data_IF_583190017827
#
_entry.id   IF_583190017827
#
_cell.length_a   1.000
_cell.length_b   1.000
_cell.length_c   1.000
_cell.angle_alpha   90.00
_cell.angle_beta   90.00
_cell.angle_gamma   90.00
#
_symmetry.space_group_name_H-M   'P 1'
#
loop_
_entity.id
_entity.type
_entity.pdbx_description
1 polymer ?
#
# COMPACT_ATOMS: atom_id res chain seq x y z
N UNK A 1 11.06 15.27 -4.47
CA UNK A 1 9.56 15.06 -4.76
C UNK A 1 9.41 13.67 -4.12
N UNK A 2 9.44 13.98 -2.96
CA UNK A 2 9.04 12.75 -1.95
C UNK A 2 7.70 12.34 -2.04
N UNK A 3 6.73 12.74 -2.23
CA UNK A 3 5.74 11.64 -2.85
C UNK A 3 5.32 11.09 -3.39
N UNK A 4 5.85 11.32 -4.69
CA UNK A 4 6.09 10.53 -5.97
C UNK A 4 7.15 9.60 -5.56
N UNK A 5 7.87 9.74 -5.18
CA UNK A 5 8.86 8.83 -5.00
C UNK A 5 8.59 8.02 -4.08
N UNK A 6 7.83 8.28 -2.87
CA UNK A 6 7.00 7.04 -1.66
C UNK A 6 6.27 6.62 -2.47
N UNK A 7 5.40 7.17 -3.39
CA UNK A 7 4.21 5.98 -4.22
C UNK A 7 4.89 5.40 -5.41
N UNK A 8 5.60 5.61 -6.03
CA UNK A 8 6.93 4.86 -6.95
C UNK A 8 7.02 3.75 -6.31
N UNK A 9 7.74 3.97 -4.92
CA UNK A 9 8.38 2.78 -4.20
C UNK A 9 7.72 1.98 -3.42
N UNK A 10 6.65 1.93 -3.44
CA UNK A 10 5.36 1.15 -2.80
C UNK A 10 4.66 0.19 -3.80
N UNK A 11 4.51 0.81 -4.93
CA UNK A 11 4.42 0.38 -6.42
C UNK A 11 5.13 -0.77 -6.65
N UNK A 12 6.74 -0.08 -6.71
CA UNK A 12 7.19 -1.03 -7.55
C UNK A 12 7.84 -2.34 -6.50
N UNK A 13 7.57 -2.46 -4.92
CA UNK A 13 7.30 -3.03 -4.12
C UNK A 13 6.58 -3.90 -4.41
N UNK A 14 5.09 -3.30 -4.35
CA UNK A 14 4.09 -4.44 -4.62
C UNK A 14 4.42 -5.21 -5.77
N UNK A 15 4.86 -4.65 -6.95
CA UNK A 15 5.20 -5.49 -8.23
C UNK A 15 6.15 -6.63 -7.90
N UNK A 16 6.67 -7.06 -7.57
CA UNK A 16 7.77 -7.95 -6.98
C UNK A 16 6.92 -8.90 -6.23
N UNK A 17 5.76 -8.76 -5.46
CA UNK A 17 5.18 -9.87 -4.91
C UNK A 17 4.50 -11.54 -5.71
N UNK A 18 4.65 -12.44 -5.89
CA UNK A 18 4.27 -13.46 -6.28
C UNK A 18 3.44 -14.24 -5.41
N UNK A 19 2.30 -14.57 -6.16
CA UNK A 19 2.00 -14.75 -7.53
C UNK A 19 1.40 -13.19 -8.14
N UNK A 20 1.69 -12.87 -9.11
CA UNK A 20 1.45 -11.34 -9.45
C UNK A 20 -0.30 -11.58 -9.72
N UNK A 21 -0.86 -10.42 -9.59
CA UNK A 21 -2.47 -10.35 -9.82
C UNK A 21 -2.77 -9.18 -10.25
N UNK A 22 -3.49 -8.64 -11.32
CA UNK A 22 -3.89 -7.74 -11.66
C UNK A 22 -3.94 -6.60 -10.93
N UNK A 23 -3.49 -4.95 -11.23
CA UNK A 23 -3.31 -4.11 -10.28
C UNK A 23 -3.81 -3.06 -11.05
N UNK A 24 -4.60 -1.96 -10.78
CA UNK A 24 -5.00 -0.56 -10.61
C UNK A 24 -4.83 0.41 -9.98
N UNK A 25 -3.35 1.16 -10.55
CA UNK A 25 -2.94 1.84 -9.93
C UNK A 25 -3.55 3.62 -10.11
N UNK A 26 -3.49 4.32 -9.38
CA UNK A 26 -4.16 5.39 -8.84
C UNK A 26 -4.15 6.45 -10.51
N UNK A 27 -5.39 6.81 -10.82
CA UNK A 27 -5.77 7.29 -12.05
C UNK A 27 -5.30 7.35 -13.84
N UNK A 28 -5.30 5.95 -13.87
CA UNK A 28 -4.98 4.58 -14.76
C UNK A 28 -6.39 4.22 -15.31
N UNK A 29 -6.34 3.45 -16.53
CA UNK A 29 -7.49 2.95 -16.76
C UNK A 29 -7.04 1.50 -16.63
N UNK A 30 -8.14 0.81 -16.13
CA UNK A 30 -8.35 -0.61 -15.39
C UNK A 30 -9.86 -1.04 -15.94
N UNK A 31 -9.58 -2.03 -15.91
CA UNK A 31 -10.94 -2.99 -16.71
C UNK A 31 -11.35 -4.47 -15.74
N UNK A 32 -11.62 -4.76 -14.66
CA UNK A 32 -11.39 -5.64 -13.96
C UNK A 32 -12.67 -7.21 -15.06
N UNK A 33 -11.76 -8.27 -15.18
CA UNK A 33 -12.60 -9.31 -15.78
C UNK A 33 -13.26 -10.05 -14.43
N UNK A 34 -14.25 -10.45 -14.82
CA UNK A 34 -15.05 -11.30 -14.20
C UNK A 34 -14.67 -12.79 -13.70
N UNK A 35 -14.39 -12.86 -12.40
CA UNK A 35 -14.13 -14.39 -11.78
C UNK A 35 -12.29 -14.10 -12.15
N UNK A 36 -11.61 -13.00 -12.20
CA UNK A 36 -10.06 -13.26 -11.57
C UNK A 36 -9.73 -11.78 -10.54
N UNK A 37 -8.97 -12.25 -9.73
CA UNK A 37 -8.67 -11.09 -8.60
C UNK A 37 -8.09 -10.05 -9.07
N UNK A 38 -8.30 -8.75 -8.81
CA UNK A 38 -7.53 -8.11 -8.66
C UNK A 38 -7.20 -6.91 -7.45
N UNK A 39 -6.45 -6.37 -7.55
CA UNK A 39 -5.86 -4.97 -6.76
C UNK A 39 -6.06 -3.94 -7.14
N UNK A 40 -6.65 -2.46 -5.94
CA UNK A 40 -6.91 -1.33 -5.96
C UNK A 40 -5.57 -0.82 -5.71
N UNK A 41 -4.58 0.10 -5.59
CA UNK A 41 -3.86 0.73 -4.50
C UNK A 41 -4.04 2.47 -4.62
N UNK A 42 -3.66 3.15 -3.76
CA UNK A 42 -4.05 4.16 -3.38
C UNK A 42 -3.33 4.74 -2.41
N UNK A 43 -2.24 5.47 -2.70
CA UNK A 43 -1.49 6.74 -1.88
C UNK A 43 -2.10 7.20 -0.71
N UNK A 44 -2.80 8.05 0.40
CA UNK A 44 -2.96 8.88 1.09
C UNK A 44 -1.88 9.50 2.37
N UNK A 45 -1.27 10.23 1.58
CA UNK A 45 -0.64 11.34 2.20
C UNK A 45 -1.09 11.80 3.81
N UNK A 46 -0.26 11.75 4.64
CA UNK A 46 -1.47 12.84 6.06
C UNK A 46 -0.48 14.10 6.10
N UNK A 47 -0.76 14.34 6.80
CA UNK A 47 -0.30 16.09 7.56
C UNK A 47 1.50 15.65 7.56
N UNK A 48 2.33 16.15 7.40
CA UNK A 48 3.72 16.03 8.10
C UNK A 48 4.05 16.65 9.50
N UNK A 49 5.16 15.85 9.69
CA UNK A 49 5.54 16.22 11.01
C UNK A 49 7.06 17.18 11.09
N UNK A 50 6.83 17.95 11.78
CA UNK A 50 8.24 19.02 11.74
C UNK A 50 8.54 18.51 13.45
N UNK A 51 9.60 17.40 13.84
CA UNK A 51 9.85 17.00 15.08
C UNK A 51 10.82 17.68 15.22
N UNK A 52 11.19 19.15 14.79
CA UNK A 52 12.41 19.73 14.96
C UNK A 52 12.41 21.36 14.63
N UNK A 53 12.37 22.11 15.46
CA UNK A 53 11.92 23.39 15.27
C UNK A 53 13.09 24.20 14.88
N UNK A 54 12.85 24.59 13.14
CA UNK A 54 13.95 24.93 12.70
C UNK A 54 14.83 24.08 12.31
N UNK A 55 14.31 22.50 11.89
CA UNK A 55 15.15 21.53 11.73
C UNK A 55 15.29 21.34 10.20
N UNK A 56 16.79 20.66 10.10
CA UNK A 56 16.59 20.02 8.31
C UNK A 56 16.27 19.46 7.95
N UNK A 57 15.23 19.01 8.48
CA UNK A 57 14.23 17.83 7.81
C UNK A 57 12.49 18.04 8.70
N UNK A 58 11.71 17.05 7.46
CA UNK A 58 10.65 16.93 7.82
C UNK A 58 10.01 15.64 7.37
N UNK A 59 8.77 15.23 8.45
CA UNK A 59 9.01 13.55 8.09
C UNK A 59 7.25 13.91 7.81
N UNK A 60 7.57 13.18 6.50
CA UNK A 60 6.56 12.35 5.62
C UNK A 60 5.79 11.38 6.26
N UNK A 61 4.26 11.10 5.89
CA UNK A 61 3.71 10.34 6.74
C UNK A 61 2.20 9.46 6.24
N UNK A 62 2.01 8.65 6.34
CA UNK A 62 0.40 8.73 5.78
C UNK A 62 0.35 6.67 5.23
N UNK A 63 -0.40 6.26 4.48
CA UNK A 63 -0.67 5.10 3.93
C UNK A 63 -0.50 4.73 2.95
N UNK A 64 -0.40 3.60 2.75
CA UNK A 64 -0.10 3.32 1.13
C UNK A 64 -1.70 1.92 1.34
N UNK A 65 -2.63 2.09 0.49
CA UNK A 65 -3.88 1.54 0.51
C UNK A 65 -3.62 0.60 -0.47
N UNK A 66 -4.03 -0.41 0.23
CA UNK A 66 -4.34 -2.38 -0.86
C UNK A 66 -5.04 -3.07 -0.63
N UNK A 67 -6.57 -2.46 -1.74
CA UNK A 67 -7.72 -3.39 -2.18
C UNK A 67 -7.72 -4.93 -2.45
N UNK A 68 -7.93 -5.65 -1.72
CA UNK A 68 -7.86 -6.94 -2.75
C UNK A 68 -9.33 -7.26 -3.06
N UNK A 69 -9.46 -7.20 -4.15
CA UNK A 69 -10.46 -7.92 -4.69
C UNK A 69 -10.44 -9.11 -5.33
N UNK A 70 -11.29 -9.97 -4.97
CA UNK A 70 -11.59 -11.37 -5.00
C UNK A 70 -13.47 -11.64 -5.71
N UNK A 71 -13.44 -12.92 -6.55
CA UNK A 71 -14.85 -12.98 -6.29
C UNK A 71 -15.91 -13.29 -5.58
N UNK A 72 -16.27 -13.07 -5.17
CA UNK A 72 -17.09 -13.67 -4.05
C UNK A 72 -17.98 -15.02 -4.11
N UNK A 73 -18.22 -15.62 -5.33
CA UNK A 73 -18.31 -17.13 -5.05
C UNK A 73 -17.53 -17.83 -4.41
N UNK A 74 -16.27 -17.91 -3.90
CA UNK A 74 -15.37 -18.72 -3.12
C UNK A 74 -14.92 -18.46 -2.00
N UNK A 75 -16.18 -17.37 -1.12
CA UNK A 75 -15.97 -17.44 0.35
C UNK A 75 -15.08 -16.66 0.21
N UNK A 76 -14.02 -16.23 1.80
CA UNK A 76 -13.14 -15.29 2.00
C UNK A 76 -11.41 -15.96 2.05
N UNK A 77 -11.80 -17.12 2.11
CA UNK A 77 -10.34 -17.99 2.58
C UNK A 77 -9.15 -17.40 1.41
N UNK A 78 -9.53 -17.32 0.23
CA UNK A 78 -8.67 -17.21 -0.70
C UNK A 78 -8.12 -15.63 -0.62
N UNK A 79 -8.77 -14.78 -0.34
CA UNK A 79 -8.24 -13.35 -0.34
C UNK A 79 -7.67 -12.99 1.51
N UNK A 80 -8.52 -13.67 1.87
CA UNK A 80 -7.49 -13.71 3.65
C UNK A 80 -5.97 -14.12 3.35
N UNK A 81 -5.92 -15.03 2.80
CA UNK A 81 -4.79 -15.92 2.73
C UNK A 81 -4.17 -14.70 2.11
N UNK A 82 -4.38 -13.92 0.61
CA UNK A 82 -3.43 -12.92 0.23
C UNK A 82 -3.34 -11.80 0.54
N UNK A 83 -4.46 -11.71 1.90
CA UNK A 83 -3.92 -10.17 2.73
C UNK A 83 -2.81 -10.57 3.85
N UNK A 84 -2.63 -11.63 4.06
CA UNK A 84 -1.75 -12.21 5.14
C UNK A 84 -0.52 -12.11 4.23
N UNK A 85 -0.14 -12.73 3.47
CA UNK A 85 0.84 -12.41 2.49
C UNK A 85 1.43 -11.48 2.09
N UNK A 86 0.28 -10.24 1.60
CA UNK A 86 0.97 -8.54 1.45
C UNK A 86 1.03 -8.13 2.67
N UNK A 87 0.25 -8.97 3.73
CA UNK A 87 1.18 -8.05 4.99
C UNK A 87 2.67 -8.79 5.28
N UNK A 88 2.63 -9.71 5.60
CA UNK A 88 4.17 -10.10 5.44
C UNK A 88 4.95 -9.93 4.71
N UNK A 89 4.63 -9.10 3.65
CA UNK A 89 5.54 -8.53 2.36
C UNK A 89 6.31 -7.48 2.62
N UNK A 90 4.95 -6.24 3.83
CA UNK A 90 5.00 -4.96 4.05
C UNK A 90 5.31 -5.17 5.53
N UNK A 91 5.88 -6.17 5.96
CA UNK A 91 6.09 -6.09 7.64
C UNK A 91 6.74 -4.92 8.12
N UNK A 92 6.69 -4.83 9.52
CA UNK A 92 7.03 -3.63 10.08
C UNK A 92 8.71 -4.13 10.37
N UNK A 93 9.21 -2.73 9.80
CA UNK A 93 10.34 -2.73 10.28
C UNK A 93 10.88 -2.87 8.77
N UNK A 94 10.42 -2.81 7.36
CA UNK A 94 10.78 -2.84 5.89
C UNK A 94 11.49 -1.26 5.58
N UNK A 95 12.33 -1.29 4.93
CA UNK A 95 12.46 0.16 4.51
C UNK A 95 12.53 -0.08 2.86
N UNK A 96 11.59 0.95 2.55
CA UNK A 96 12.20 1.30 1.12
C UNK A 96 13.09 2.06 0.99
N UNK A 97 13.64 2.16 -0.47
CA UNK A 97 14.58 3.53 -0.80
C UNK A 97 14.60 3.81 -2.21
N UNK A 98 14.17 4.80 -2.53
CA UNK A 98 14.25 5.36 -3.76
C UNK A 98 14.75 7.20 -3.95
N UNK A 99 16.02 7.12 -5.00
CA UNK A 99 16.32 8.19 -5.12
C UNK A 99 16.61 9.44 -3.42
N UNK A 100 17.33 8.44 -2.52
CA UNK A 100 17.96 8.25 -1.88
C UNK A 100 16.92 9.21 -0.52
N UNK A 101 16.13 8.69 -0.64
CA UNK A 101 15.00 9.37 0.49
C UNK A 101 14.42 7.17 0.99
N UNK A 102 14.77 7.09 2.68
CA UNK A 102 14.26 6.14 2.93
C UNK A 102 12.76 6.33 3.54
N UNK A 103 12.17 4.92 3.40
CA UNK A 103 10.70 5.17 3.88
C UNK A 103 10.59 3.87 4.62
N UNK A 104 10.33 3.49 5.96
CA UNK A 104 9.98 3.28 7.13
C UNK A 104 8.58 2.84 7.04
N UNK A 105 8.55 1.31 6.94
CA UNK A 105 6.95 0.90 7.87
C UNK A 105 7.13 0.28 9.03
N UNK A 106 6.73 1.27 9.90
CA UNK A 106 6.89 1.23 11.18
C UNK A 106 5.76 0.86 11.81
N UNK A 107 5.01 0.41 11.31
CA UNK A 107 3.56 -0.52 11.72
C UNK A 107 3.04 -2.07 10.92
N UNK A 108 3.36 -2.57 11.78
CA UNK A 108 2.58 -4.39 10.91
C UNK A 108 0.98 -3.65 10.17
N UNK A 109 1.05 -3.85 9.16
CA UNK A 109 -0.25 -3.36 8.55
C UNK A 109 -1.49 -3.86 8.88
N UNK A 110 -2.25 -3.43 8.51
CA UNK A 110 -3.82 -3.84 8.91
C UNK A 110 -4.60 -4.30 8.24
N UNK A 111 -5.21 -5.59 8.57
CA UNK A 111 -6.07 -5.96 7.44
C UNK A 111 -7.54 -5.41 8.10
N UNK A 112 -8.20 -5.06 7.15
CA UNK A 112 -9.17 -4.06 7.61
C UNK A 112 -10.46 -5.54 7.03
N UNK A 113 -12.10 -5.01 7.48
CA UNK A 113 -13.17 -6.10 7.44
C UNK A 113 -13.19 -6.08 6.46
N UNK A 114 -13.81 -7.04 5.87
CA UNK A 114 -14.35 -7.61 4.48
C UNK A 114 -15.40 -7.20 4.27
N UNK A 115 -15.40 -6.86 3.17
CA UNK A 115 -16.28 -5.80 2.61
C UNK A 115 -16.93 -6.55 1.00
N UNK A 116 -18.41 -6.64 0.90
CA UNK A 116 -18.83 -8.30 -0.43
C UNK A 116 -19.12 -6.18 -1.15
N UNK A 117 -19.31 -6.20 -2.01
CA UNK A 117 -19.58 -5.28 -3.39
C UNK A 117 -19.86 -6.19 -4.50
N UNK A 118 -21.32 -6.09 -4.84
CA UNK A 118 -21.69 -6.94 -5.92
C UNK A 118 -21.27 -8.13 -5.87
N UNK A 119 -20.73 -8.80 -6.72
CA UNK A 119 -19.87 -9.82 -7.12
C UNK A 119 -18.54 -10.24 -6.42
N UNK A 120 -18.15 -8.93 -5.63
CA UNK A 120 -16.49 -8.92 -5.30
C UNK A 120 -16.33 -9.33 -3.61
N UNK A 121 -15.45 -9.49 -3.26
CA UNK A 121 -14.97 -9.29 -2.05
C UNK A 121 -13.85 -8.72 -1.50
N UNK A 122 -13.76 -7.87 -0.71
CA UNK A 122 -12.98 -6.64 -1.22
C UNK A 122 -12.60 -6.53 0.22
N UNK A 123 -11.06 -6.71 0.44
CA UNK A 123 -10.57 -6.70 1.63
C UNK A 123 -9.41 -5.62 2.00
N UNK A 124 -9.13 -4.83 2.86
CA UNK A 124 -8.24 -3.77 2.59
C UNK A 124 -7.08 -3.90 3.18
N UNK A 125 -5.88 -3.25 2.87
CA UNK A 125 -4.90 -3.80 3.19
C UNK A 125 -4.07 -2.55 3.32
N UNK A 126 -4.03 -2.02 4.87
CA UNK A 126 -3.44 -0.38 4.83
C UNK A 126 -1.95 -0.47 5.74
N UNK A 127 -1.15 0.21 4.97
CA UNK A 127 0.86 0.49 5.69
C UNK A 127 0.90 1.04 5.15
N UNK A 128 1.01 1.36 7.06
CA UNK A 128 1.29 2.99 7.23
C UNK A 128 2.49 3.22 7.71
N UNK A 129 3.20 4.38 6.61
CA UNK A 129 4.90 4.36 6.83
C UNK A 129 5.23 5.89 6.76
N UNK A 130 6.52 6.14 7.22
CA UNK A 130 6.92 7.26 7.75
C UNK A 130 8.28 8.05 6.54
N UNK A 131 8.72 8.72 6.04
CA UNK A 131 10.03 9.05 5.49
C UNK A 131 10.66 10.56 5.69
N UNK A 132 11.89 10.15 6.51
CA UNK A 132 12.35 11.58 6.58
C UNK A 132 12.91 12.35 5.47
N UNK A 133 12.70 13.71 5.10
CA UNK A 133 12.70 14.55 4.17
C UNK A 133 13.76 15.70 4.16
N UNK A 134 14.85 15.21 3.97
CA UNK A 134 16.56 16.51 4.21
C UNK A 134 15.95 18.03 3.40
N UNK A 135 16.10 18.96 3.80
CA UNK A 135 15.62 20.21 3.44
C UNK A 135 16.84 20.95 2.72
N UNK A 136 17.99 20.53 3.19
CA UNK A 136 18.93 21.25 3.10
C UNK A 136 19.97 20.72 1.86
#
# INVERSE_FOLDING_TARGET
MSILDIKIAFEAKLSEMTPTISTSYEASSFKPVAGVPYQVVQLIPQTPDNPVVDGPFYREQGEFQIFLAYPSNKGTGEVLKRAQTVRDFFKRGTTLTRNGLSILIYRTPTIAGTQIIRDRVIVPVVVRYTADVNIL
#
